data_IF_793396993245
#
_entry.id   IF_793396993245
#
_cell.length_a   1.000
_cell.length_b   1.000
_cell.length_c   1.000
_cell.angle_alpha   90.00
_cell.angle_beta   90.00
_cell.angle_gamma   90.00
#
_symmetry.space_group_name_H-M   'P 1'
#
loop_
_entity.id
_entity.type
_entity.pdbx_description
1 polymer ?
#
# COMPACT_ATOMS: atom_id res chain seq x y z
N UNK A 1 -48.83 -27.60 -48.98
CA UNK A 1 -47.47 -27.57 -48.48
C UNK A 1 -46.31 -26.69 -48.97
N UNK A 2 -47.16 -25.25 -49.79
CA UNK A 2 -46.18 -23.96 -49.67
C UNK A 2 -46.91 -22.90 -48.85
N UNK A 3 -48.08 -23.40 -48.30
CA UNK A 3 -48.70 -22.32 -47.44
C UNK A 3 -48.29 -22.46 -45.94
N UNK A 4 -48.14 -23.69 -45.70
CA UNK A 4 -47.79 -23.70 -43.84
C UNK A 4 -46.25 -23.51 -43.89
N UNK A 5 -45.06 -23.38 -44.85
CA UNK A 5 -44.27 -22.47 -45.01
C UNK A 5 -43.97 -21.44 -44.33
N UNK A 6 -45.17 -20.52 -44.86
CA UNK A 6 -44.96 -18.94 -45.16
C UNK A 6 -45.50 -18.14 -43.34
N UNK A 7 -46.01 -19.31 -42.57
CA UNK A 7 -46.59 -18.81 -41.32
C UNK A 7 -45.54 -19.67 -40.55
N UNK A 8 -44.77 -20.32 -40.97
CA UNK A 8 -43.95 -21.21 -40.12
C UNK A 8 -42.48 -19.87 -39.57
N UNK A 9 -42.20 -19.08 -40.62
CA UNK A 9 -41.07 -17.99 -40.90
C UNK A 9 -41.32 -17.28 -39.76
N UNK A 10 -42.14 -16.39 -39.43
CA UNK A 10 -42.29 -15.42 -38.57
C UNK A 10 -42.64 -15.84 -37.08
N UNK A 11 -43.24 -17.19 -37.28
CA UNK A 11 -42.84 -17.65 -35.86
C UNK A 11 -42.23 -18.16 -34.88
N UNK A 12 -41.01 -18.52 -36.09
CA UNK A 12 -39.82 -18.66 -35.64
C UNK A 12 -38.89 -17.62 -35.35
N UNK A 13 -38.73 -16.60 -35.70
CA UNK A 13 -38.04 -15.21 -35.60
C UNK A 13 -38.79 -14.39 -34.62
N UNK A 14 -40.02 -14.98 -34.19
CA UNK A 14 -40.37 -14.32 -32.59
C UNK A 14 -40.11 -14.62 -31.83
N UNK A 15 -39.54 -15.85 -31.68
CA UNK A 15 -39.15 -16.71 -30.43
C UNK A 15 -37.67 -16.34 -30.35
N UNK A 16 -36.73 -15.37 -31.50
CA UNK A 16 -35.21 -15.61 -31.07
C UNK A 16 -34.83 -13.90 -30.39
N UNK A 17 -36.29 -13.48 -30.02
CA UNK A 17 -35.89 -11.97 -29.61
C UNK A 17 -36.32 -12.09 -27.70
N UNK A 18 -36.69 -13.13 -27.59
CA UNK A 18 -37.12 -12.95 -26.21
C UNK A 18 -36.22 -13.27 -25.33
N UNK A 19 -34.65 -13.78 -25.92
CA UNK A 19 -33.52 -13.84 -24.91
C UNK A 19 -32.78 -12.63 -24.24
N UNK A 20 -32.72 -11.81 -24.25
CA UNK A 20 -32.38 -10.88 -23.92
C UNK A 20 -32.93 -10.62 -22.21
N UNK A 21 -32.47 -11.72 -21.47
CA UNK A 21 -32.46 -11.68 -19.91
C UNK A 21 -31.45 -10.48 -19.35
N UNK A 22 -31.52 -9.18 -19.37
CA UNK A 22 -31.12 -8.77 -18.54
C UNK A 22 -30.85 -8.86 -17.46
N UNK A 23 -29.28 -9.63 -17.40
CA UNK A 23 -28.79 -10.26 -15.69
C UNK A 23 -28.74 -9.01 -15.51
N UNK A 24 -29.90 -8.10 -14.01
CA UNK A 24 -29.28 -7.13 -13.19
C UNK A 24 -27.97 -7.27 -12.69
N UNK A 25 -26.89 -6.83 -13.46
CA UNK A 25 -25.68 -7.32 -12.95
C UNK A 25 -25.50 -5.93 -11.98
N UNK A 26 -26.35 -5.57 -11.26
CA UNK A 26 -26.23 -5.46 -9.29
C UNK A 26 -24.70 -5.31 -9.59
N UNK A 27 -23.72 -4.46 -8.82
CA UNK A 27 -22.76 -4.18 -8.18
C UNK A 27 -22.91 -4.41 -6.60
N UNK A 28 -23.63 -5.17 -6.59
CA UNK A 28 -23.94 -5.64 -4.98
C UNK A 28 -24.25 -4.18 -4.09
N UNK A 29 -24.40 -4.37 -2.87
CA UNK A 29 -24.66 -3.08 -1.83
C UNK A 29 -23.64 -2.55 -1.65
N UNK A 30 -23.57 -1.51 -2.27
CA UNK A 30 -22.35 -0.08 -1.30
C UNK A 30 -22.53 -0.18 -0.13
N UNK A 31 -21.39 -0.48 0.60
CA UNK A 31 -21.15 -0.16 2.26
C UNK A 31 -19.73 0.40 2.08
N UNK A 32 -19.74 1.51 2.92
CA UNK A 32 -18.69 2.31 3.56
C UNK A 32 -18.15 1.49 4.45
N UNK A 33 -16.39 1.37 4.46
CA UNK A 33 -15.78 1.29 5.41
C UNK A 33 -16.38 2.38 6.80
N UNK A 34 -16.38 1.60 8.19
CA UNK A 34 -16.85 2.24 9.19
C UNK A 34 -15.28 1.86 10.90
N UNK A 35 -15.41 2.45 11.44
CA UNK A 35 -14.31 2.15 12.63
C UNK A 35 -13.21 1.77 12.35
N UNK A 36 -12.49 2.41 11.00
CA UNK A 36 -11.02 2.79 10.60
C UNK A 36 -10.23 2.52 12.01
N UNK A 37 -9.33 1.97 12.37
CA UNK A 37 -8.17 1.84 13.84
C UNK A 37 -6.79 1.91 12.79
N UNK A 38 -6.03 2.06 13.03
CA UNK A 38 -4.94 1.92 12.65
C UNK A 38 -4.09 1.58 14.20
N UNK A 39 -3.33 0.76 14.40
CA UNK A 39 -2.38 0.27 15.49
C UNK A 39 -1.17 0.52 14.31
N UNK A 40 0.32 1.04 15.23
CA UNK A 40 1.85 1.34 14.71
C UNK A 40 2.30 0.70 15.92
N UNK A 41 3.50 -0.29 15.48
CA UNK A 41 4.42 -0.62 16.23
C UNK A 41 5.86 0.04 15.92
N UNK A 42 6.54 0.39 16.37
CA UNK A 42 7.78 0.87 16.15
C UNK A 42 8.47 -0.46 16.77
N UNK A 43 9.56 -0.81 16.13
CA UNK A 43 10.86 -1.73 16.54
C UNK A 43 11.47 -1.23 17.25
N UNK A 44 11.45 -2.60 18.31
CA UNK A 44 12.24 -2.20 19.57
C UNK A 44 12.30 -0.71 20.42
N UNK A 45 10.73 -0.24 20.00
CA UNK A 45 10.15 0.96 20.99
C UNK A 45 10.25 0.48 22.09
N UNK A 46 10.73 0.95 23.75
CA UNK A 46 10.64 0.33 25.08
C UNK A 46 10.36 1.93 25.85
N UNK A 47 10.73 2.18 27.00
CA UNK A 47 10.53 2.99 27.72
C UNK A 47 12.48 3.85 27.83
N UNK A 48 12.80 3.03 27.39
CA UNK A 48 14.42 3.46 27.19
C UNK A 48 14.69 4.21 25.89
N UNK A 49 13.86 3.13 24.82
CA UNK A 49 14.41 3.53 23.20
C UNK A 49 12.53 4.15 22.74
N UNK A 50 11.87 5.25 23.09
CA UNK A 50 10.48 5.76 23.05
C UNK A 50 10.64 6.03 21.69
N UNK A 51 11.76 5.54 20.50
CA UNK A 51 11.23 5.56 19.08
C UNK A 51 11.64 5.26 18.21
N UNK A 52 12.04 3.47 18.99
CA UNK A 52 12.72 2.14 18.33
C UNK A 52 14.22 2.05 18.71
N UNK A 53 14.86 1.18 18.26
CA UNK A 53 15.61 0.63 18.11
C UNK A 53 16.52 1.71 17.30
N UNK A 54 16.39 2.20 16.28
CA UNK A 54 17.72 3.11 15.16
C UNK A 54 17.01 2.39 13.89
N UNK A 55 16.72 0.97 14.02
CA UNK A 55 16.49 0.40 12.70
C UNK A 55 15.14 0.93 11.30
N UNK A 56 14.86 1.88 12.09
CA UNK A 56 13.56 2.73 11.09
C UNK A 56 12.58 2.07 10.77
N UNK A 57 12.17 0.53 11.28
CA UNK A 57 11.26 -0.01 11.08
C UNK A 57 9.96 -0.34 11.75
N UNK A 58 8.68 0.00 11.10
CA UNK A 58 7.51 0.07 11.83
C UNK A 58 6.38 -0.85 11.02
N UNK A 59 5.87 -1.47 12.14
CA UNK A 59 4.73 -1.72 11.20
C UNK A 59 3.01 -1.22 11.64
N UNK A 60 2.50 -1.36 10.67
CA UNK A 60 1.16 -0.51 10.68
C UNK A 60 0.34 -1.89 10.51
N UNK A 61 -0.95 -1.56 11.24
CA UNK A 61 -1.66 -2.74 11.35
C UNK A 61 -3.34 -1.87 11.42
N UNK A 62 -4.08 -1.66 9.76
CA UNK A 62 -5.27 -0.80 9.27
C UNK A 62 -6.39 -1.67 9.98
N UNK A 63 -7.53 -1.97 10.73
CA UNK A 63 -8.59 -2.65 10.55
C UNK A 63 -9.86 -1.95 10.99
N UNK A 64 -10.99 -2.10 9.76
CA UNK A 64 -12.11 -1.34 9.66
C UNK A 64 -12.99 -2.98 9.36
N UNK A 65 -14.63 -2.13 9.53
CA UNK A 65 -15.65 -3.32 9.38
C UNK A 65 -16.02 -2.96 7.68
N UNK A 66 -16.51 -3.74 6.77
CA UNK A 66 -16.58 -3.60 5.83
C UNK A 66 -15.69 -3.07 4.62
N UNK A 67 -14.58 -3.30 5.44
CA UNK A 67 -13.14 -2.81 4.32
C UNK A 67 -12.76 -4.11 3.66
N UNK A 68 -12.54 -3.85 2.42
CA UNK A 68 -11.72 -5.35 1.46
C UNK A 68 -10.41 -5.05 1.52
N UNK A 69 -10.04 -3.35 0.89
CA UNK A 69 -8.41 -3.37 0.80
C UNK A 69 -8.02 -1.90 1.82
N UNK A 70 -6.73 -1.47 2.11
CA UNK A 70 -6.23 -0.99 2.56
C UNK A 70 -5.06 -0.13 1.70
N UNK A 71 -5.13 1.05 1.83
CA UNK A 71 -3.93 1.75 1.14
C UNK A 71 -3.31 2.29 2.37
N UNK A 72 -1.95 2.81 2.55
CA UNK A 72 -1.43 3.77 2.77
C UNK A 72 -0.71 4.80 2.29
N UNK A 73 -0.59 6.35 2.51
CA UNK A 73 0.37 7.32 2.01
C UNK A 73 1.30 7.70 2.64
N UNK A 74 2.06 8.22 2.66
CA UNK A 74 3.40 8.44 3.65
C UNK A 74 3.80 10.03 2.97
N UNK A 75 3.80 10.77 4.10
CA UNK A 75 4.56 12.14 3.43
C UNK A 75 5.76 12.49 2.79
N UNK A 76 6.62 11.18 2.79
CA UNK A 76 7.72 10.85 2.14
C UNK A 76 7.20 10.50 0.26
N UNK A 77 5.72 10.35 0.12
CA UNK A 77 5.36 10.55 -1.46
C UNK A 77 5.13 8.70 -1.49
N UNK A 78 5.83 7.85 -0.73
CA UNK A 78 5.57 6.80 -1.34
C UNK A 78 4.06 6.20 -0.89
N UNK A 79 3.47 5.31 -1.24
CA UNK A 79 2.29 4.74 -1.16
C UNK A 79 2.23 3.27 -1.17
N UNK A 80 1.57 2.89 -0.52
CA UNK A 80 1.14 1.18 -0.86
C UNK A 80 -0.21 0.42 -0.60
N UNK A 81 -0.88 -0.31 -1.14
CA UNK A 81 -1.49 -1.10 -1.43
C UNK A 81 -1.41 -2.37 -0.55
N UNK A 82 -2.21 -2.93 0.58
CA UNK A 82 -2.44 -3.91 1.35
C UNK A 82 -3.77 -4.41 1.80
N UNK A 83 -4.34 -4.98 1.14
CA UNK A 83 -5.17 -6.10 1.28
C UNK A 83 -5.60 -6.70 2.70
N UNK A 84 -4.49 -7.35 3.39
CA UNK A 84 -4.40 -7.42 4.62
C UNK A 84 -4.32 -6.85 5.92
N UNK A 85 -4.32 -5.42 5.36
CA UNK A 85 -4.18 -4.28 6.35
C UNK A 85 -3.10 -4.63 7.19
N UNK A 86 -1.74 -4.97 6.61
CA UNK A 86 -0.69 -5.22 7.55
C UNK A 86 0.21 -5.16 6.53
N UNK A 87 1.10 -3.68 7.14
CA UNK A 87 2.10 -3.35 6.15
C UNK A 87 3.24 -3.06 6.96
N UNK A 88 4.65 -3.73 6.84
CA UNK A 88 6.08 -2.73 7.17
C UNK A 88 6.59 -1.94 6.67
N UNK A 89 7.08 -0.88 7.13
CA UNK A 89 7.89 0.26 6.40
C UNK A 89 9.35 0.68 7.03
N UNK A 90 10.29 0.33 6.13
CA UNK A 90 11.87 1.12 6.74
C UNK A 90 11.69 2.53 6.18
N UNK A 91 11.74 3.56 7.42
CA UNK A 91 12.05 4.78 7.45
C UNK A 91 13.96 5.01 7.33
N UNK A 92 14.15 5.54 6.47
CA UNK A 92 16.07 5.69 5.93
C UNK A 92 16.64 6.51 5.63
N UNK A 93 15.83 7.60 6.61
CA UNK A 93 16.12 9.07 6.73
C UNK A 93 16.86 9.13 7.61
N UNK A 94 18.46 9.35 8.08
CA UNK A 94 19.04 9.41 9.47
C UNK A 94 19.13 10.24 9.86
N UNK A 95 18.57 10.34 11.58
CA UNK A 95 18.11 10.90 12.42
C UNK A 95 16.70 10.42 13.26
N UNK A 96 16.16 11.53 13.75
CA UNK A 96 14.79 10.82 14.67
C UNK A 96 13.95 12.09 13.33
N UNK A 97 12.55 11.31 12.62
CA UNK A 97 11.84 12.32 12.03
C UNK A 97 10.28 11.54 12.34
N UNK A 98 9.82 12.84 11.96
CA UNK A 98 7.94 12.68 12.29
C UNK A 98 7.47 12.39 10.64
N UNK A 99 6.51 11.60 10.46
CA UNK A 99 5.92 10.89 9.21
C UNK A 99 4.39 10.75 9.19
N UNK A 100 3.55 11.90 8.67
CA UNK A 100 2.77 11.57 8.63
C UNK A 100 2.06 10.29 7.52
N UNK A 101 1.15 9.77 8.18
CA UNK A 101 0.72 8.31 7.42
C UNK A 101 -0.96 8.72 6.81
N UNK A 102 -1.38 8.76 5.59
CA UNK A 102 -2.68 8.62 5.83
C UNK A 102 -2.89 7.15 5.43
N UNK A 103 -4.21 6.51 6.25
CA UNK A 103 -4.48 4.74 5.64
C UNK A 103 -6.20 5.29 5.21
N UNK A 104 -5.87 4.69 3.89
CA UNK A 104 -7.43 4.55 3.28
C UNK A 104 -7.99 3.25 3.80
N UNK A 105 -9.11 3.30 4.19
CA UNK A 105 -9.99 1.83 3.90
C UNK A 105 -10.94 2.14 2.64
N UNK A 106 -11.37 0.80 1.52
CA UNK A 106 -11.96 0.63 0.50
C UNK A 106 -12.36 -0.08 0.88
N UNK A 107 -14.35 -0.26 0.85
CA UNK A 107 -15.34 -0.92 0.55
C UNK A 107 -15.87 -1.52 -0.50
N UNK A 108 -16.64 -2.26 -0.61
CA UNK A 108 -17.88 -2.86 -1.87
C UNK A 108 -17.88 -0.99 -2.20
N UNK A 109 -18.21 -1.63 -4.18
CA UNK A 109 -18.75 -0.23 -4.78
C UNK A 109 -17.35 0.85 -4.66
N UNK A 110 -16.33 0.81 -4.47
CA UNK A 110 -14.91 1.85 -4.30
C UNK A 110 -15.37 2.79 -3.38
N UNK A 111 -16.04 2.93 -2.24
CA UNK A 111 -16.51 3.42 -1.63
C UNK A 111 -14.91 4.12 -0.09
N UNK A 112 -14.59 4.62 0.16
CA UNK A 112 -13.62 4.95 1.06
C UNK A 112 -13.71 5.30 2.05
N UNK A 113 -13.50 5.01 3.35
CA UNK A 113 -12.88 6.32 4.44
C UNK A 113 -11.66 5.84 4.70
N UNK A 114 -11.30 7.15 5.46
CA UNK A 114 -9.66 7.55 5.81
C UNK A 114 -9.19 8.32 7.02
N UNK A 115 -8.17 7.89 7.86
CA UNK A 115 -7.46 8.54 8.76
C UNK A 115 -6.35 9.01 8.42
N UNK A 116 -5.72 9.75 9.66
CA UNK A 116 -5.04 10.38 9.57
C UNK A 116 -3.79 10.17 11.01
N UNK A 117 -2.36 9.84 10.59
CA UNK A 117 -1.87 9.84 11.64
C UNK A 117 -0.11 10.37 11.81
N UNK A 118 0.39 10.28 12.66
CA UNK A 118 1.62 10.75 13.02
C UNK A 118 2.59 9.44 13.51
N UNK A 119 3.57 9.19 12.83
CA UNK A 119 4.78 7.92 13.44
C UNK A 119 6.15 8.83 13.29
N UNK A 120 6.64 8.83 14.74
CA UNK A 120 7.94 9.54 14.81
C UNK A 120 8.83 8.15 15.06
N UNK A 121 9.94 7.87 14.54
CA UNK A 121 10.45 6.92 14.03
C UNK A 121 12.31 7.28 14.32
N UNK A 122 13.02 6.69 14.63
CA UNK A 122 14.77 6.96 14.92
C UNK A 122 15.23 6.03 13.77
N UNK A 123 15.83 6.34 13.06
CA UNK A 123 16.46 5.70 12.07
C UNK A 123 18.26 5.84 12.22
N UNK A 124 19.27 4.97 12.77
CA UNK A 124 20.48 5.14 13.19
C UNK A 124 21.03 4.50 11.57
N UNK A 125 21.92 5.04 10.73
CA UNK A 125 22.77 4.97 9.51
C UNK A 125 24.31 4.25 10.35
N UNK A 126 24.20 3.03 10.61
CA UNK A 126 25.65 2.50 10.72
C UNK A 126 25.92 2.40 9.26
N UNK A 127 27.52 3.13 9.07
CA UNK A 127 28.33 2.45 7.72
C UNK A 127 28.81 1.50 7.98
N UNK A 128 28.76 0.54 6.76
CA UNK A 128 29.16 -0.73 6.25
C UNK A 128 30.56 -0.17 6.80
N UNK A 129 31.40 -1.45 7.30
CA UNK A 129 33.14 -1.61 7.35
C UNK A 129 33.80 -1.07 6.06
N UNK A 130 33.43 -1.97 5.32
CA UNK A 130 33.80 -1.03 3.85
C UNK A 130 33.48 0.67 3.66
N UNK A 131 32.84 0.81 4.15
CA UNK A 131 32.34 2.02 4.16
C UNK A 131 33.19 3.22 4.42
N UNK A 132 33.49 2.71 6.29
CA UNK A 132 34.76 3.38 6.97
C UNK A 132 35.96 2.95 6.54
N UNK A 133 36.22 1.76 6.45
CA UNK A 133 37.44 1.83 5.16
C UNK A 133 37.80 2.62 3.99
N UNK A 134 36.66 3.19 3.82
CA UNK A 134 36.91 3.97 2.51
C UNK A 134 36.79 5.84 3.26
N UNK A 135 36.38 6.07 4.18
CA UNK A 135 35.73 7.36 4.62
C UNK A 135 36.71 7.23 5.18
N UNK A 136 37.13 6.60 6.23
CA UNK A 136 38.40 6.72 7.41
C UNK A 136 36.90 6.88 8.81
N UNK A 137 35.39 7.13 8.95
CA UNK A 137 34.68 7.26 9.44
C UNK A 137 34.32 9.07 9.22
N UNK A 138 34.95 9.67 8.82
CA UNK A 138 34.40 11.01 8.20
C UNK A 138 34.62 11.53 7.39
N UNK A 139 35.44 11.32 6.52
CA UNK A 139 36.15 12.10 5.33
C UNK A 139 37.72 11.36 5.24
N UNK A 140 37.86 11.28 3.81
CA UNK A 140 39.57 10.36 3.49
C UNK A 140 39.54 11.62 1.92
N UNK A 141 40.85 11.60 1.99
CA UNK A 141 41.37 12.30 0.92
C UNK A 141 41.71 11.31 0.17
N UNK A 142 42.00 11.11 -1.30
CA UNK A 142 42.53 9.92 -1.85
C UNK A 142 43.08 10.85 -2.59
N UNK A 143 44.42 10.24 -3.37
CA UNK A 143 45.53 10.86 -3.93
C UNK A 143 45.77 9.44 -4.72
N UNK A 144 46.38 10.19 -6.06
CA UNK A 144 46.80 9.50 -7.32
C UNK A 144 48.09 8.64 -6.74
N UNK A 145 48.63 7.30 -6.55
CA UNK A 145 49.75 7.55 -6.35
C UNK A 145 50.60 7.73 -8.24
N UNK A 146 51.65 8.63 -7.85
CA UNK A 146 52.51 8.70 -8.96
C UNK A 146 53.80 7.61 -9.22
N UNK A 147 53.65 6.73 -8.63
CA UNK A 147 54.80 6.05 -8.49
C UNK A 147 54.48 4.41 -9.28
N UNK A 148 52.81 4.65 -9.53
CA UNK A 148 52.59 3.47 -10.81
C UNK A 148 52.34 4.13 -12.10
N UNK A 149 53.14 3.86 -12.46
CA UNK A 149 53.15 4.17 -13.92
C UNK A 149 53.65 2.61 -14.26
N UNK A 150 52.90 1.76 -15.01
CA UNK A 150 53.00 0.61 -15.61
C UNK A 150 53.68 0.68 -16.63
#
# INVERSE_FOLDING_TARGET
>A
MKQFLKFLCPLFFSLVLSNCQESDLGFGEITSPTNLQVEVVVQGQDAANPNGDGSGLVTLTATADNAVSYKYVFSDGSERNQPSGIYQKRFTKPGLHTYTVTVLASGRGGVTTNTTLEVTVLFNFTDDEAVEYLTGGTSKIWYWSASERG
#
